data_IF_464523853845
#
_entry.id   IF_464523853845
#
_cell.length_a   1.000
_cell.length_b   1.000
_cell.length_c   1.000
_cell.angle_alpha   90.00
_cell.angle_beta   90.00
_cell.angle_gamma   90.00
#
_symmetry.space_group_name_H-M   'P 1'
#
loop_
_entity.id
_entity.type
_entity.pdbx_description
1 polymer ?
#
# COMPACT_ATOMS: atom_id res chain seq x y z
N UNK A 1 -13.20 -21.04 7.74
CA UNK A 1 -14.94 -20.79 8.64
C UNK A 1 -14.48 -19.83 9.48
N UNK A 2 -13.34 -20.25 10.59
CA UNK A 2 -12.79 -19.61 11.46
C UNK A 2 -12.44 -18.07 11.24
N UNK A 3 -10.90 -18.33 10.07
CA UNK A 3 -10.80 -17.01 9.57
C UNK A 3 -11.99 -15.68 9.22
N UNK A 4 -13.05 -16.29 8.75
CA UNK A 4 -14.17 -15.37 8.18
C UNK A 4 -14.73 -14.93 9.42
N UNK A 5 -15.29 -15.39 10.17
CA UNK A 5 -15.67 -14.66 11.74
C UNK A 5 -15.00 -14.30 12.30
N UNK A 6 -13.26 -14.50 12.40
CA UNK A 6 -12.81 -13.43 13.07
C UNK A 6 -12.75 -12.28 12.19
N UNK A 7 -12.77 -12.18 10.64
CA UNK A 7 -12.99 -10.92 9.95
C UNK A 7 -14.35 -10.48 10.52
N UNK A 8 -15.27 -10.92 10.20
CA UNK A 8 -16.23 -9.92 10.57
C UNK A 8 -16.54 -9.75 11.86
N UNK A 9 -15.97 -10.56 12.86
CA UNK A 9 -15.69 -9.67 14.49
C UNK A 9 -14.82 -8.62 14.41
N UNK A 10 -13.79 -8.56 13.34
CA UNK A 10 -12.84 -6.83 13.45
C UNK A 10 -13.62 -5.87 12.66
N UNK A 11 -14.87 -6.58 12.00
CA UNK A 11 -15.51 -5.53 11.13
C UNK A 11 -16.52 -4.77 12.03
N UNK A 12 -16.98 -5.91 12.73
CA UNK A 12 -18.08 -5.41 13.63
C UNK A 12 -17.42 -4.31 14.55
N UNK A 13 -16.43 -4.86 14.99
CA UNK A 13 -15.69 -3.73 16.21
C UNK A 13 -15.27 -2.69 15.40
N UNK A 14 -14.92 -2.48 14.37
CA UNK A 14 -14.00 -1.05 13.91
C UNK A 14 -15.65 -0.35 13.38
N UNK A 15 -16.91 -1.11 13.00
CA UNK A 15 -17.82 -0.30 12.74
C UNK A 15 -18.56 -0.03 14.22
N UNK A 16 -18.30 -0.51 15.26
CA UNK A 16 -19.26 -0.03 16.68
C UNK A 16 -18.30 1.28 17.17
N UNK A 17 -16.77 1.31 16.87
CA UNK A 17 -15.78 2.12 17.42
C UNK A 17 -16.24 3.33 16.36
N UNK A 18 -16.49 3.21 15.24
CA UNK A 18 -16.39 4.23 13.78
C UNK A 18 -15.26 4.80 13.45
N UNK A 19 -14.35 3.35 13.34
CA UNK A 19 -13.24 3.24 12.86
C UNK A 19 -13.62 2.36 11.37
N UNK A 20 -12.62 3.29 10.52
CA UNK A 20 -12.45 2.80 9.25
C UNK A 20 -11.17 3.90 8.52
N UNK A 21 -10.26 2.87 7.95
CA UNK A 21 -9.88 2.09 7.67
C UNK A 21 -9.70 0.51 8.47
N UNK A 22 -9.52 -0.64 7.84
CA UNK A 22 -9.12 -1.84 8.37
C UNK A 22 -8.42 -2.60 7.67
N UNK A 23 -7.20 -2.73 8.18
CA UNK A 23 -5.71 -4.12 7.79
C UNK A 23 -6.10 -4.99 7.25
N UNK A 24 -5.42 -5.39 6.39
CA UNK A 24 -6.13 -7.28 5.95
C UNK A 24 -5.13 -7.83 4.85
N UNK A 25 -5.02 -8.95 4.90
CA UNK A 25 -4.44 -9.94 4.03
C UNK A 25 -5.79 -10.38 3.37
N UNK A 26 -5.06 -10.57 1.98
CA UNK A 26 -6.12 -11.52 1.11
C UNK A 26 -5.99 -12.99 1.10
N UNK A 27 -5.47 -13.62 1.69
CA UNK A 27 -5.18 -14.80 1.48
C UNK A 27 -4.10 -15.13 0.36
N UNK A 28 -3.77 -17.20 0.31
CA UNK A 28 -2.67 -17.01 -0.36
C UNK A 28 -3.48 -18.81 -1.23
N UNK A 29 -4.48 -18.56 -2.08
CA UNK A 29 -4.61 -19.38 -2.80
C UNK A 29 -3.70 -19.32 -3.75
N UNK A 30 -3.72 -18.56 -4.65
CA UNK A 30 -3.38 -18.70 -5.53
C UNK A 30 -1.33 -18.47 -5.90
N UNK A 31 -0.95 -17.36 -4.79
CA UNK A 31 0.12 -17.14 -4.85
C UNK A 31 1.33 -18.37 -4.89
N UNK A 32 1.07 -19.17 -4.20
CA UNK A 32 2.19 -20.64 -4.42
C UNK A 32 2.53 -20.97 -6.55
N UNK A 33 1.71 -20.29 -7.10
CA UNK A 33 1.72 -20.22 -8.41
C UNK A 33 2.09 -19.39 -9.00
N UNK A 34 2.60 -18.67 -8.58
CA UNK A 34 3.19 -17.12 -8.94
C UNK A 34 4.15 -17.18 -10.02
N UNK A 35 4.92 -18.06 -9.73
CA UNK A 35 6.15 -18.51 -10.06
C UNK A 35 5.61 -19.21 -11.68
N UNK A 36 6.32 -18.71 -13.07
CA UNK A 36 6.04 -19.55 -14.54
C UNK A 36 5.96 -21.00 -14.42
N UNK A 37 7.26 -21.38 -13.80
CA UNK A 37 7.66 -22.57 -13.62
C UNK A 37 7.39 -23.69 -12.83
N UNK A 38 6.40 -25.11 -13.15
CA UNK A 38 6.03 -25.20 -14.49
C UNK A 38 4.79 -25.06 -14.70
N UNK A 39 4.91 -25.08 -15.96
CA UNK A 39 3.69 -24.61 -16.48
C UNK A 39 2.24 -24.47 -15.73
N UNK A 40 1.32 -23.31 -15.67
CA UNK A 40 0.07 -23.27 -15.20
C UNK A 40 -1.24 -24.26 -15.84
N UNK A 41 -1.81 -24.50 -15.82
CA UNK A 41 -3.02 -24.84 -16.42
C UNK A 41 -3.68 -24.31 -16.83
N UNK A 42 -4.06 -23.87 -18.28
CA UNK A 42 -5.11 -22.90 -18.66
C UNK A 42 -6.52 -22.38 -17.87
N UNK A 43 -6.27 -21.37 -17.70
CA UNK A 43 -7.88 -20.52 -17.02
C UNK A 43 -7.54 -20.92 -15.36
N UNK A 44 -6.11 -21.46 -14.72
CA UNK A 44 -6.43 -21.27 -13.30
C UNK A 44 -5.93 -20.01 -12.49
N UNK A 45 -5.45 -19.11 -13.18
CA UNK A 45 -5.46 -17.41 -12.74
C UNK A 45 -6.80 -17.14 -12.42
N UNK A 46 -7.48 -17.04 -14.17
CA UNK A 46 -9.12 -16.94 -13.85
C UNK A 46 -10.03 -17.42 -12.76
N UNK A 47 -9.70 -18.75 -12.56
CA UNK A 47 -10.88 -19.42 -11.76
C UNK A 47 -10.19 -19.08 -10.54
N UNK A 48 -9.01 -19.13 -10.11
CA UNK A 48 -8.57 -18.50 -8.70
C UNK A 48 -8.78 -17.52 -8.10
N UNK A 49 -9.39 -16.25 -9.06
CA UNK A 49 -9.64 -15.11 -8.53
C UNK A 49 -11.04 -14.77 -8.76
N UNK A 50 -11.93 -15.80 -9.83
CA UNK A 50 -13.55 -16.12 -9.42
C UNK A 50 -13.71 -16.42 -7.79
N UNK A 51 -12.78 -17.81 -7.46
CA UNK A 51 -12.74 -18.18 -6.08
C UNK A 51 -12.43 -17.47 -4.84
N UNK A 52 -11.33 -16.25 -5.58
CA UNK A 52 -11.13 -15.09 -4.02
C UNK A 52 -12.44 -14.60 -3.76
N UNK A 53 -12.60 -13.81 -5.20
CA UNK A 53 -14.01 -12.74 -5.36
C UNK A 53 -15.30 -13.72 -4.32
N UNK A 54 -15.24 -14.48 -4.67
CA UNK A 54 -16.68 -15.62 -4.03
C UNK A 54 -16.27 -15.48 -2.60
N UNK A 55 -15.12 -15.63 -2.21
CA UNK A 55 -15.03 -15.68 -0.51
C UNK A 55 -14.86 -14.57 -0.31
N UNK A 56 -14.72 -13.15 -0.83
CA UNK A 56 -14.53 -11.97 -0.24
C UNK A 56 -15.97 -11.09 -0.86
N UNK A 57 -16.69 -11.17 -1.43
CA UNK A 57 -18.02 -10.29 -1.59
C UNK A 57 -18.72 -10.82 -0.50
N UNK A 58 -18.78 -11.53 0.24
CA UNK A 58 -20.18 -12.14 1.62
C UNK A 58 -19.00 -10.84 2.42
N UNK A 59 -17.72 -10.44 2.74
CA UNK A 59 -16.98 -10.12 3.69
C UNK A 59 -17.14 -8.41 3.51
N UNK A 60 -17.02 -8.23 2.04
CA UNK A 60 -16.96 -6.63 1.77
C UNK A 60 -18.34 -6.20 1.91
N UNK A 61 -19.14 -6.94 1.48
CA UNK A 61 -20.55 -6.35 1.60
C UNK A 61 -20.89 -6.43 3.26
N UNK A 62 -20.39 -6.82 4.31
CA UNK A 62 -20.71 -6.81 5.76
C UNK A 62 -19.89 -5.42 5.74
N UNK A 63 -18.64 -5.54 5.17
CA UNK A 63 -17.78 -4.16 5.34
C UNK A 63 -18.55 -3.10 5.44
N UNK A 64 -19.43 -3.16 3.78
CA UNK A 64 -20.33 -2.13 3.46
C UNK A 64 -21.21 -1.47 4.69
N UNK A 65 -22.06 -2.53 5.04
CA UNK A 65 -22.95 -2.26 5.76
C UNK A 65 -22.68 -1.64 7.22
N UNK A 66 -21.30 -1.84 7.40
CA UNK A 66 -20.85 -1.30 8.59
C UNK A 66 -19.81 -0.24 8.64
N UNK A 67 -20.06 0.46 7.02
CA UNK A 67 -19.28 1.66 6.80
C UNK A 67 -17.42 1.36 6.87
N UNK A 68 -17.01 0.25 7.09
CA UNK A 68 -15.69 -0.15 7.31
C UNK A 68 -15.20 -0.72 5.88
N UNK A 69 -13.91 0.14 5.27
CA UNK A 69 -12.92 0.22 4.29
C UNK A 69 -11.88 -1.20 4.88
N UNK A 70 -11.66 -2.39 3.65
CA UNK A 70 -10.62 -3.12 3.85
C UNK A 70 -9.64 -2.81 3.16
N UNK A 71 -8.95 -2.20 3.82
CA UNK A 71 -7.33 -2.11 3.26
C UNK A 71 -6.20 -3.41 2.63
N UNK A 72 -6.26 -3.99 2.16
CA UNK A 72 -4.87 -4.99 1.77
C UNK A 72 -3.73 -4.66 1.60
N UNK A 73 -3.09 -5.24 2.66
CA UNK A 73 -1.69 -5.17 2.26
C UNK A 73 -1.35 -5.87 0.81
N UNK A 74 -0.42 -5.36 0.15
CA UNK A 74 0.39 -5.61 -1.29
C UNK A 74 0.95 -6.13 -1.06
N UNK A 75 1.07 -7.54 -0.57
CA UNK A 75 2.33 -8.30 0.25
C UNK A 75 2.72 -9.77 -0.41
N UNK A 76 3.80 -10.09 -0.57
CA UNK A 76 4.47 -11.12 -0.98
C UNK A 76 4.64 -12.28 -0.33
N UNK A 77 3.92 -13.22 -0.68
CA UNK A 77 3.23 -14.31 0.07
C UNK A 77 1.24 -14.23 0.01
N UNK A 78 1.01 -13.47 -0.53
CA UNK A 78 -0.53 -13.33 -0.80
C UNK A 78 -1.17 -13.41 -1.86
N UNK A 79 -2.07 -13.16 -2.14
CA UNK A 79 -3.13 -13.64 -3.33
C UNK A 79 -2.63 -12.03 -4.03
N UNK A 80 -3.04 -10.95 -3.39
CA UNK A 80 -2.93 -9.34 -3.53
C UNK A 80 -1.76 -9.15 -3.43
N UNK A 81 -0.32 -9.36 -4.43
CA UNK A 81 1.26 -8.71 -4.65
C UNK A 81 1.63 -7.58 -5.13
N UNK A 82 0.77 -7.59 -5.94
CA UNK A 82 1.18 -6.08 -6.93
C UNK A 82 0.00 -5.28 -7.20
N UNK A 83 0.10 -4.31 -8.24
CA UNK A 83 -0.97 -3.91 -8.72
C UNK A 83 -1.79 -4.51 -9.65
N UNK A 84 -0.90 -5.21 -10.62
CA UNK A 84 -1.87 -6.55 -11.54
C UNK A 84 -3.15 -7.09 -10.59
N UNK A 85 -2.25 -7.51 -9.55
CA UNK A 85 -3.28 -8.92 -8.81
C UNK A 85 -4.53 -7.93 -8.25
N UNK A 86 -4.05 -6.99 -7.87
CA UNK A 86 -5.23 -5.93 -7.08
C UNK A 86 -6.21 -5.74 -8.57
N UNK A 87 -5.77 -5.29 -9.44
CA UNK A 87 -7.06 -5.16 -10.54
C UNK A 87 -7.56 -6.25 -10.68
N UNK A 88 -6.84 -7.25 -10.79
CA UNK A 88 -8.00 -8.65 -11.08
C UNK A 88 -8.72 -8.97 -10.02
N UNK A 89 -8.28 -8.85 -8.71
CA UNK A 89 -9.35 -8.82 -7.87
C UNK A 89 -10.69 -7.77 -7.89
N UNK A 90 -10.63 -6.17 -7.70
CA UNK A 90 -10.93 -5.68 -8.47
C UNK A 90 -12.11 -5.71 -9.30
N UNK A 91 -11.81 -6.15 -10.49
CA UNK A 91 -12.83 -6.91 -11.15
C UNK A 91 -13.69 -7.85 -11.28
N UNK A 92 -13.22 -8.75 -10.54
CA UNK A 92 -13.70 -10.26 -9.81
C UNK A 92 -14.51 -9.77 -8.97
N UNK A 93 -14.64 -9.04 -7.83
CA UNK A 93 -15.24 -8.15 -6.86
C UNK A 93 -16.35 -7.20 -7.72
N UNK A 94 -16.10 -6.76 -8.90
CA UNK A 94 -17.37 -5.73 -9.30
C UNK A 94 -17.03 -4.33 -9.14
N UNK A 95 -15.49 -4.44 -8.68
CA UNK A 95 -14.76 -2.69 -8.15
C UNK A 95 -15.78 -2.40 -6.71
N UNK A 96 -15.63 -3.10 -6.39
CA UNK A 96 -16.41 -3.42 -4.69
C UNK A 96 -15.98 -1.79 -4.00
N UNK A 97 -16.38 -1.44 -3.38
CA UNK A 97 -16.14 0.18 -2.93
C UNK A 97 -15.23 -0.09 -1.60
N UNK A 98 -15.71 -1.47 -0.84
CA UNK A 98 -15.02 -1.17 0.59
C UNK A 98 -13.83 -1.87 0.02
N UNK A 99 -13.35 -2.26 -1.14
CA UNK A 99 -11.67 -2.66 -1.25
C UNK A 99 -10.76 -1.63 -1.39
N UNK A 100 -10.00 -1.78 -0.88
CA UNK A 100 -8.89 -0.54 -0.62
C UNK A 100 -7.46 -1.21 -0.24
N UNK A 101 -6.64 -0.04 -0.40
CA UNK A 101 -4.98 -0.73 -0.09
C UNK A 101 -4.33 0.08 0.96
N UNK A 102 -3.70 -1.01 1.87
CA UNK A 102 -2.79 -0.46 2.76
C UNK A 102 -1.58 -0.91 1.91
N UNK A 103 -1.01 0.60 1.99
CA UNK A 103 0.67 0.71 1.06
C UNK A 103 2.05 0.47 1.85
N UNK A 104 2.30 -0.31 1.90
CA UNK A 104 3.47 -0.81 2.09
C UNK A 104 4.92 -0.94 1.23
N UNK A 105 5.52 -0.10 1.51
CA UNK A 105 7.06 0.10 0.30
C UNK A 105 7.86 -0.80 0.19
N UNK A 106 7.81 -1.21 1.69
CA UNK A 106 9.12 -1.94 1.73
C UNK A 106 9.08 -3.32 0.77
N UNK A 107 7.71 -3.98 0.72
CA UNK A 107 7.48 -5.13 0.00
C UNK A 107 8.00 -4.64 -1.67
N UNK A 108 7.45 -3.57 -1.91
CA UNK A 108 7.62 -3.31 -3.26
C UNK A 108 9.45 -3.11 -3.72
N UNK A 109 10.05 -2.58 -2.60
CA UNK A 109 11.47 -2.62 -2.72
C UNK A 109 12.17 -4.00 -2.90
N UNK A 110 11.46 -5.05 -1.90
CA UNK A 110 12.00 -6.50 -2.28
C UNK A 110 11.44 -7.19 -3.26
N UNK A 111 10.85 -6.69 -3.86
CA UNK A 111 10.07 -7.48 -5.29
C UNK A 111 10.66 -6.68 -6.56
N UNK A 112 11.24 -5.39 -5.89
CA UNK A 112 11.81 -4.71 -7.15
C UNK A 112 10.72 -3.83 -8.32
N UNK A 113 9.94 -3.48 -7.52
CA UNK A 113 8.36 -2.77 -7.75
C UNK A 113 8.69 -1.39 -7.35
N UNK A 114 8.00 -0.43 -8.70
CA UNK A 114 8.69 1.18 -8.52
C UNK A 114 7.34 1.67 -7.57
N UNK A 115 7.14 1.81 -6.34
CA UNK A 115 6.94 2.38 -5.55
C UNK A 115 5.98 3.34 -5.38
N UNK A 116 6.82 3.97 -5.89
CA UNK A 116 6.37 5.64 -5.96
C UNK A 116 5.37 5.92 -7.28
N UNK A 117 5.61 5.17 -8.49
CA UNK A 117 4.61 5.03 -9.75
C UNK A 117 3.72 4.07 -8.96
N UNK A 118 3.52 3.29 -7.98
CA UNK A 118 2.59 2.73 -7.55
C UNK A 118 1.20 3.66 -7.09
N UNK A 119 1.86 4.71 -5.37
CA UNK A 119 0.99 5.82 -5.16
C UNK A 119 0.14 6.78 -6.76
N UNK A 120 0.60 7.05 -8.12
CA UNK A 120 0.31 7.36 -8.88
C UNK A 120 -0.86 6.65 -9.26
N UNK A 121 -1.05 5.29 -9.77
CA UNK A 121 -2.13 5.19 -10.12
C UNK A 121 -2.62 4.40 -8.94
N UNK A 122 -2.67 4.17 -7.87
CA UNK A 122 -3.31 3.49 -6.53
C UNK A 122 -3.73 4.98 -5.82
N UNK A 123 -3.62 5.81 -5.41
CA UNK A 123 -3.68 6.84 -4.66
C UNK A 123 -5.62 6.89 -4.54
N UNK A 124 -6.20 6.55 -5.35
CA UNK A 124 -7.60 6.79 -4.77
C UNK A 124 -8.27 5.07 -3.93
N UNK A 125 -7.26 4.58 -3.90
CA UNK A 125 -7.34 3.22 -3.18
C UNK A 125 -6.76 3.36 -1.73
N UNK A 126 -5.26 4.15 -2.18
CA UNK A 126 -4.42 3.68 -0.71
C UNK A 126 -5.42 4.74 0.39
N UNK A 127 -5.77 4.05 1.45
CA UNK A 127 -6.31 3.98 2.76
C UNK A 127 -5.37 4.21 4.04
N UNK A 128 -4.77 3.36 4.20
CA UNK A 128 -3.36 3.30 4.94
C UNK A 128 -1.97 2.75 4.45
N UNK A 129 -1.23 3.65 5.04
CA UNK A 129 -0.26 3.55 5.14
C UNK A 129 1.08 3.28 6.11
N UNK A 130 1.95 2.39 5.57
CA UNK A 130 2.89 1.58 6.94
C UNK A 130 4.11 2.18 6.11
N UNK A 131 5.18 3.16 7.53
CA UNK A 131 6.48 3.73 7.47
C UNK A 131 6.89 2.03 7.58
N UNK A 132 7.65 1.23 6.59
CA UNK A 132 8.25 0.49 6.97
C UNK A 132 9.43 0.16 6.07
N UNK A 133 10.74 0.39 6.22
CA UNK A 133 11.64 0.41 5.69
C UNK A 133 12.46 -0.86 4.79
N UNK A 134 13.01 -1.08 3.92
CA UNK A 134 13.80 -2.28 3.07
C UNK A 134 14.70 -2.09 2.36
N UNK A 135 15.82 -2.71 2.36
CA UNK A 135 16.77 -2.54 1.41
C UNK A 135 17.17 -3.98 0.37
N UNK A 136 17.83 -3.91 -0.79
CA UNK A 136 17.31 -4.40 -1.88
C UNK A 136 19.09 -4.70 -2.48
N UNK A 137 19.89 -5.65 -1.86
CA UNK A 137 21.36 -5.32 -2.50
C UNK A 137 21.79 -6.64 -2.74
N UNK A 138 21.87 -6.49 -4.51
CA UNK A 138 21.96 -8.17 -5.11
C UNK A 138 22.90 -8.68 -5.08
N UNK A 139 23.53 -9.81 -5.03
CA UNK A 139 24.78 -10.04 -5.38
C UNK A 139 24.91 -10.96 -6.32
N UNK A 140 25.96 -11.73 -6.82
CA UNK A 140 26.12 -12.47 -8.09
C UNK A 140 26.04 -14.29 -7.20
N UNK A 141 25.35 -14.56 -5.77
CA UNK A 141 24.74 -15.57 -5.25
C UNK A 141 23.34 -15.54 -4.96
N UNK A 142 22.86 -14.54 -4.51
CA UNK A 142 21.33 -14.29 -4.14
C UNK A 142 20.28 -13.32 -5.03
N UNK A 143 19.92 -13.57 -5.14
CA UNK A 143 18.01 -12.38 -5.77
C UNK A 143 17.81 -12.28 -4.73
N UNK A 144 16.20 -12.14 -5.86
CA UNK A 144 14.88 -11.90 -5.10
C UNK A 144 14.48 -12.96 -4.12
N UNK A 145 14.50 -14.05 -4.28
CA UNK A 145 13.81 -15.21 -3.56
C UNK A 145 14.82 -15.41 -2.78
N UNK A 146 16.09 -14.65 -2.20
CA UNK A 146 16.94 -15.02 -0.64
C UNK A 146 17.51 -16.53 -0.60
N UNK A 147 17.65 -17.22 -1.77
CA UNK A 147 18.46 -18.27 -1.17
C UNK A 147 18.27 -19.14 0.28
N UNK A 148 16.98 -18.90 0.85
CA UNK A 148 16.79 -19.79 2.14
C UNK A 148 17.94 -18.84 3.00
N UNK A 149 18.52 -18.06 3.01
CA UNK A 149 19.22 -17.20 4.02
C UNK A 149 18.90 -16.82 5.41
N UNK A 150 19.30 -16.54 6.35
CA UNK A 150 18.85 -15.48 7.41
C UNK A 150 18.71 -14.27 7.13
N UNK A 151 17.56 -13.17 7.46
CA UNK A 151 17.23 -11.87 7.31
C UNK A 151 18.78 -11.22 6.88
N UNK A 152 19.38 -11.15 8.01
CA UNK A 152 20.57 -10.35 8.08
C UNK A 152 21.24 -10.27 6.71
N UNK A 153 21.38 -11.66 6.31
CA UNK A 153 22.32 -12.61 5.04
C UNK A 153 21.64 -12.20 4.16
N UNK A 154 20.31 -11.92 3.78
CA UNK A 154 19.80 -11.84 2.56
C UNK A 154 20.10 -10.53 1.93
N UNK A 155 20.05 -10.06 0.09
CA UNK A 155 19.79 -9.39 -0.92
C UNK A 155 18.80 -8.52 -0.08
N UNK A 156 17.94 -8.97 -0.32
CA UNK A 156 16.57 -8.03 0.04
C UNK A 156 16.17 -8.12 1.82
N UNK A 157 16.09 -7.31 2.28
CA UNK A 157 15.79 -7.67 3.94
C UNK A 157 15.06 -6.22 4.34
N UNK A 158 14.49 -6.14 5.28
CA UNK A 158 13.85 -5.01 6.38
C UNK A 158 14.76 -4.04 6.91
N UNK A 159 14.76 -2.86 7.40
CA UNK A 159 15.49 -1.84 7.75
C UNK A 159 14.55 -0.90 9.03
N UNK A 160 14.72 -0.66 9.96
CA UNK A 160 14.66 0.39 10.47
C UNK A 160 14.20 1.27 9.51
N UNK A 161 12.97 2.24 9.60
CA UNK A 161 13.16 3.56 9.00
C UNK A 161 14.15 4.43 8.78
N UNK A 162 14.72 4.62 7.37
CA UNK A 162 15.98 5.53 7.38
C UNK A 162 16.96 5.12 7.38
N UNK A 163 17.13 3.65 7.66
CA UNK A 163 18.34 2.71 7.11
C UNK A 163 18.53 1.64 5.85
N UNK A 164 16.80 2.31 5.15
CA UNK A 164 17.03 1.59 4.25
C UNK A 164 17.31 2.30 2.83
N UNK A 165 16.38 1.58 1.58
CA UNK A 165 16.36 2.45 0.64
C UNK A 165 15.27 2.93 0.17
N UNK A 166 13.97 3.22 0.99
CA UNK A 166 12.91 3.97 0.69
C UNK A 166 12.93 4.94 0.84
N UNK A 167 12.76 5.91 -0.46
CA UNK A 167 13.02 7.70 -0.24
C UNK A 167 11.17 7.76 0.00
N UNK A 168 11.15 7.54 1.65
CA UNK A 168 10.14 8.45 2.53
C UNK A 168 9.93 10.25 2.18
N UNK A 169 10.79 10.88 1.55
CA UNK A 169 10.51 12.08 1.27
C UNK A 169 10.02 12.35 0.19
N UNK A 170 9.93 11.29 -0.85
CA UNK A 170 9.20 11.42 -2.12
C UNK A 170 7.61 10.59 -1.97
N UNK A 171 7.74 9.94 -1.07
CA UNK A 171 6.58 8.86 -1.02
C UNK A 171 5.76 10.01 0.16
N UNK A 172 6.04 11.01 1.05
CA UNK A 172 4.76 11.81 2.08
C UNK A 172 4.61 12.77 1.04
N UNK A 173 5.82 13.53 -0.08
CA UNK A 173 5.05 14.77 -0.72
C UNK A 173 4.14 14.14 -1.89
N UNK A 174 4.15 12.49 -2.09
CA UNK A 174 2.97 12.38 -3.19
C UNK A 174 1.29 11.90 -2.29
N UNK A 175 1.88 11.76 -1.10
CA UNK A 175 0.74 11.22 -0.54
C UNK A 175 -0.09 12.82 0.37
N UNK A 176 0.85 13.76 0.16
CA UNK A 176 0.40 15.03 0.63
C UNK A 176 -0.53 15.58 -1.03
N UNK A 177 0.33 15.76 -2.15
CA UNK A 177 -0.36 15.99 -3.54
C UNK A 177 -1.46 15.65 -3.41
N UNK A 178 -2.16 13.79 -3.27
CA UNK A 178 -3.17 13.38 -3.90
C UNK A 178 -3.94 13.28 -2.26
N UNK A 179 -3.34 14.62 -1.83
CA UNK A 179 -4.55 14.98 -0.19
C UNK A 179 -5.00 13.54 0.58
N UNK A 180 -3.69 13.08 0.95
CA UNK A 180 -3.49 11.38 1.53
C UNK A 180 -4.08 11.73 3.29
N UNK A 181 -5.48 11.29 3.73
CA UNK A 181 -5.78 11.77 5.21
C UNK A 181 -5.55 10.79 6.14
N UNK A 182 -4.80 9.70 5.35
CA UNK A 182 -4.55 8.36 6.18
C UNK A 182 -3.89 8.79 7.49
N UNK A 183 -3.51 7.23 8.61
CA UNK A 183 -2.26 7.27 9.23
C UNK A 183 -1.21 6.71 8.51
N UNK A 184 0.18 6.97 9.06
CA UNK A 184 1.10 7.02 8.79
C UNK A 184 1.55 6.27 10.09
N UNK A 185 1.78 4.46 9.85
CA UNK A 185 1.65 3.98 10.67
C UNK A 185 3.21 3.34 10.79
N UNK A 186 3.77 3.27 12.21
CA UNK A 186 5.41 2.78 12.21
C UNK A 186 5.35 1.31 12.05
N UNK A 187 5.22 0.78 11.26
CA UNK A 187 5.26 -0.82 11.36
C UNK A 187 7.23 -1.52 11.41
N UNK A 188 7.36 -1.68 12.25
CA UNK A 188 8.88 -1.62 12.43
C UNK A 188 8.89 -3.40 12.41
N UNK A 189 10.35 -3.35 11.38
CA UNK A 189 10.93 -4.58 11.19
C UNK A 189 12.00 -4.45 10.84
N UNK A 190 13.22 -5.31 11.41
CA UNK A 190 14.19 -4.85 11.07
C UNK A 190 15.54 -6.04 11.79
N UNK A 191 16.33 -6.38 10.71
CA UNK A 191 17.23 -7.43 11.26
C UNK A 191 18.19 -7.35 12.11
N UNK A 192 18.43 -6.66 12.62
CA UNK A 192 19.94 -5.51 13.03
C UNK A 192 19.91 -4.47 14.11
N UNK A 193 19.00 -3.83 14.24
CA UNK A 193 18.18 -2.78 15.40
C UNK A 193 17.46 -3.43 16.21
N UNK A 194 17.62 -2.90 17.59
CA UNK A 194 17.17 -3.72 18.17
C UNK A 194 15.59 -3.07 18.66
N UNK A 195 14.33 -3.25 18.94
CA UNK A 195 13.14 -3.22 18.73
C UNK A 195 12.77 -2.22 19.48
N UNK A 196 14.03 -1.67 20.84
CA UNK A 196 13.22 -0.39 21.53
C UNK A 196 13.92 0.63 20.84
N UNK A 197 15.06 0.48 19.96
CA UNK A 197 15.37 1.99 19.41
C UNK A 197 15.30 1.95 18.36
N UNK A 198 14.66 0.91 17.58
CA UNK A 198 13.68 1.30 16.70
C UNK A 198 12.72 1.83 16.54
N UNK A 199 11.75 1.56 17.41
CA UNK A 199 10.73 1.79 18.00
C UNK A 199 10.47 3.58 18.30
N UNK A 200 12.04 4.03 18.81
CA UNK A 200 12.02 5.13 19.35
C UNK A 200 11.98 6.12 18.66
N UNK A 201 13.03 5.78 17.45
CA UNK A 201 13.40 6.39 16.37
C UNK A 201 12.52 6.76 15.27
N UNK A 202 11.54 5.78 14.88
CA UNK A 202 10.63 5.42 14.19
C UNK A 202 9.36 6.03 14.20
N UNK A 203 9.30 6.79 15.33
CA UNK A 203 8.06 7.88 15.67
C UNK A 203 8.62 8.66 15.48
N UNK A 204 10.06 9.66 16.10
CA UNK A 204 10.16 10.44 15.16
C UNK A 204 10.58 11.09 13.63
N UNK A 205 11.03 9.52 13.24
CA UNK A 205 11.53 9.65 11.52
C UNK A 205 9.82 9.52 11.37
N UNK A 206 8.72 9.01 11.39
CA UNK A 206 7.54 9.93 10.95
C UNK A 206 7.43 11.44 11.22
N UNK A 207 7.56 11.96 12.31
CA UNK A 207 7.20 12.91 12.49
C UNK A 207 7.73 13.94 11.48
N UNK A 208 8.84 13.93 11.92
CA UNK A 208 10.04 14.44 10.82
C UNK A 208 9.73 14.48 9.08
N UNK A 209 8.67 13.56 9.03
CA UNK A 209 8.82 13.53 7.51
C UNK A 209 6.72 14.10 7.02
N UNK A 210 6.43 14.19 8.22
CA UNK A 210 4.54 14.69 7.89
C UNK A 210 4.97 16.25 7.63
N UNK A 211 4.09 16.26 6.49
CA UNK A 211 4.28 17.73 5.56
C UNK A 211 3.12 18.87 6.05
N UNK A 212 3.03 19.39 6.61
CA UNK A 212 2.39 20.72 6.87
C UNK A 212 1.59 21.19 5.31
N UNK A 213 0.95 20.68 4.56
CA UNK A 213 0.54 21.44 3.80
C UNK A 213 -0.15 22.82 3.77
N UNK A 214 0.44 23.65 2.76
CA UNK A 214 0.29 25.22 2.15
C UNK A 214 -1.26 25.62 2.36
N UNK A 215 -2.22 26.27 2.81
CA UNK A 215 -3.49 26.44 1.81
C UNK A 215 -3.28 27.49 0.63
N UNK A 216 -2.16 28.12 0.70
CA UNK A 216 -1.69 28.60 -0.37
C UNK A 216 -0.33 28.52 -1.58
N UNK A 217 -0.69 28.32 -2.28
CA UNK A 217 0.72 28.15 -3.19
C UNK A 217 1.56 29.39 -3.49
N UNK A 218 2.68 29.47 -3.56
CA UNK A 218 3.77 30.21 -3.61
C UNK A 218 3.85 31.55 -4.45
N UNK A 219 2.93 31.49 -5.89
CA UNK A 219 2.25 31.69 -6.53
C UNK A 219 0.85 32.20 -6.64
N UNK A 220 0.28 32.89 -5.74
CA UNK A 220 -0.73 33.49 -5.79
C UNK A 220 -2.00 33.88 -6.86
N UNK A 221 -1.15 34.05 -7.82
CA UNK A 221 -1.87 34.78 -9.38
C UNK A 221 -2.73 33.95 -9.83
N UNK A 222 -3.08 33.00 -9.20
CA UNK A 222 -3.98 31.68 -9.84
C UNK A 222 -5.70 31.61 -8.98
N UNK A 223 -4.95 32.91 -7.34
CA UNK A 223 -6.33 33.39 -6.62
C UNK A 223 -7.24 34.65 -7.28
N UNK A 224 -6.29 35.23 -8.19
CA UNK A 224 -6.77 36.52 -7.88
C UNK A 224 -8.32 36.43 -9.55
N UNK A 225 -9.25 37.55 -8.65
CA UNK A 225 -10.05 37.43 -9.68
C UNK A 225 -9.73 37.66 -11.21
N UNK A 226 -10.22 36.79 -12.04
CA UNK A 226 -10.40 37.07 -14.08
C UNK A 226 -10.66 38.34 -14.19
N UNK A 227 -8.94 39.22 -14.63
CA UNK A 227 -9.22 40.70 -15.30
C UNK A 227 -9.11 40.25 -16.50
N UNK A 228 -10.50 40.33 -17.13
CA UNK A 228 -10.44 40.14 -18.68
C UNK A 228 -9.85 41.00 -19.71
N UNK A 229 -9.32 42.36 -18.95
CA UNK A 229 -9.24 43.58 -19.67
C UNK A 229 -7.85 43.35 -19.81
N UNK A 230 -6.92 42.98 -18.75
CA UNK A 230 -5.48 42.62 -18.47
C UNK A 230 -5.62 41.49 -19.72
N UNK A 231 -6.02 40.47 -19.59
CA UNK A 231 -5.58 39.12 -20.36
C UNK A 231 -6.28 39.57 -21.99
N UNK A 232 -6.73 40.88 -22.44
CA UNK A 232 -6.91 40.95 -23.55
C UNK A 232 -5.27 41.38 -24.41
N UNK A 233 -5.41 42.90 -22.88
CA UNK A 233 -3.86 43.68 -23.14
C UNK A 233 -3.02 42.25 -23.60
N UNK A 234 -2.73 41.62 -22.57
CA UNK A 234 -1.47 40.36 -22.74
C UNK A 234 -1.58 39.84 -23.86
N UNK A 235 -2.92 39.32 -24.74
CA UNK A 235 -3.15 38.54 -25.66
C UNK A 235 -2.95 39.53 -27.56
N UNK A 236 -3.05 40.73 -27.21
CA UNK A 236 -2.80 41.46 -28.02
C UNK A 236 -4.42 41.88 -28.56
N UNK A 237 -5.67 41.38 -28.05
CA UNK A 237 -6.96 41.58 -28.53
C UNK A 237 -7.14 43.02 -28.07
#
# INVERSE_FOLDING_TARGET
KWAVEQMNNAINASGHLGISPMASFSGALLFHTFYPWPQRPTGLVEEGFKELAKRWKPILNHADSKGVDICYEIHPGEDLHDGVTFERFLKATNNHSRAKILYDPSHFVLQQLDYLQFIDFYKDYIKMFHVKDAEFNPTGKAGVYGGYLEWKDRPGRFRSPGDGQVDFKSIFSKLSQYGFEGWAVLEWECCIKSPEQGAKEGAKFITDHIIEVTEKSFDDFAGAEIDKEQIKKILGL
#
